data_IF_975967148468
#
_entry.id   IF_975967148468
#
_cell.length_a   1.000
_cell.length_b   1.000
_cell.length_c   1.000
_cell.angle_alpha   90.00
_cell.angle_beta   90.00
_cell.angle_gamma   90.00
#
_symmetry.space_group_name_H-M   'P 1'
#
loop_
_entity.id
_entity.type
_entity.pdbx_description
1 polymer ?
#
# COMPACT_ATOMS: atom_id res chain seq x y z
N UNK A 1 50.13 3.84 0.97
CA UNK A 1 48.44 3.18 0.10
C UNK A 1 47.86 3.39 1.28
N UNK A 2 47.07 3.77 1.17
CA UNK A 2 45.80 3.83 1.72
C UNK A 2 44.85 2.68 1.46
N UNK A 3 44.68 1.87 2.72
CA UNK A 3 43.96 0.82 2.90
C UNK A 3 42.13 1.02 3.08
N UNK A 4 41.60 1.16 1.87
CA UNK A 4 40.43 1.00 1.23
C UNK A 4 39.32 0.12 2.63
N UNK A 5 39.21 0.40 3.26
CA UNK A 5 38.22 0.21 4.50
C UNK A 5 36.92 -0.03 3.64
N UNK A 6 36.54 -1.79 3.44
CA UNK A 6 35.50 -2.05 2.84
C UNK A 6 34.59 -2.02 3.92
N UNK A 7 33.60 -1.29 3.80
CA UNK A 7 32.15 -1.63 4.76
C UNK A 7 31.68 -2.45 3.94
N UNK A 8 31.76 -4.04 4.77
CA UNK A 8 30.62 -4.77 4.30
C UNK A 8 29.39 -4.79 5.10
N UNK A 9 28.27 -3.83 4.21
CA UNK A 9 27.13 -4.53 5.02
C UNK A 9 27.08 -5.59 5.47
N UNK A 10 26.99 -5.88 6.54
CA UNK A 10 26.49 -7.34 6.98
C UNK A 10 24.50 -7.16 6.82
N UNK A 11 24.21 -8.08 5.76
CA UNK A 11 22.77 -8.30 5.24
C UNK A 11 22.14 -9.03 6.44
N UNK A 12 21.22 -7.94 7.14
CA UNK A 12 20.27 -8.29 8.34
C UNK A 12 19.38 -9.54 8.30
N UNK A 13 19.33 -10.74 8.76
CA UNK A 13 18.75 -11.62 8.55
C UNK A 13 17.19 -11.41 8.63
N UNK A 14 16.20 -11.83 7.65
CA UNK A 14 14.90 -11.41 7.12
C UNK A 14 14.00 -11.74 8.54
N UNK A 15 14.55 -12.71 9.23
CA UNK A 15 13.84 -13.28 10.83
C UNK A 15 14.14 -12.51 12.39
N UNK A 16 15.17 -11.39 12.03
CA UNK A 16 14.96 -10.50 12.57
C UNK A 16 14.32 -9.53 12.14
N UNK A 17 13.53 -9.12 11.63
CA UNK A 17 12.92 -8.20 10.71
C UNK A 17 11.46 -8.14 11.30
N UNK A 18 10.97 -9.52 10.49
CA UNK A 18 9.56 -10.11 10.81
C UNK A 18 9.58 -11.01 12.44
N UNK A 19 8.38 -10.98 12.77
CA UNK A 19 7.71 -11.86 13.72
C UNK A 19 8.19 -13.16 13.25
N UNK A 20 8.84 -13.78 13.35
CA UNK A 20 9.55 -15.57 12.59
C UNK A 20 8.64 -16.41 13.34
N UNK A 21 8.27 -16.25 14.60
CA UNK A 21 7.96 -16.83 15.46
C UNK A 21 6.13 -17.29 14.86
N UNK A 22 5.57 -16.00 14.66
CA UNK A 22 4.15 -16.21 14.32
C UNK A 22 4.22 -16.48 12.87
N UNK A 23 5.09 -15.52 11.78
CA UNK A 23 5.00 -15.72 10.18
C UNK A 23 6.74 -16.60 10.09
N UNK A 24 6.55 -17.90 9.90
CA UNK A 24 7.98 -18.69 9.42
C UNK A 24 7.68 -19.13 8.22
N UNK A 25 7.84 -17.32 7.10
CA UNK A 25 7.40 -17.34 6.02
C UNK A 25 8.43 -18.07 4.90
N UNK A 26 9.56 -18.86 5.03
CA UNK A 26 10.46 -19.70 4.84
C UNK A 26 9.80 -20.82 4.53
N UNK A 27 8.99 -21.32 5.79
CA UNK A 27 9.48 -22.63 6.27
C UNK A 27 7.56 -23.32 5.44
N UNK A 28 7.56 -23.37 4.60
CA UNK A 28 5.89 -23.59 3.50
C UNK A 28 5.51 -25.41 4.34
N UNK A 29 6.46 -26.30 4.57
CA UNK A 29 6.28 -27.82 5.63
C UNK A 29 5.79 -27.12 6.86
N UNK A 30 5.98 -25.73 7.49
CA UNK A 30 5.12 -25.74 9.03
C UNK A 30 3.62 -25.47 8.34
N UNK A 31 2.89 -26.15 9.83
CA UNK A 31 1.50 -26.65 9.77
C UNK A 31 1.07 -24.82 9.79
N UNK A 32 2.11 -23.58 11.03
CA UNK A 32 1.68 -22.64 11.00
C UNK A 32 1.38 -21.66 10.08
N UNK A 33 2.55 -21.98 9.28
CA UNK A 33 2.24 -21.27 8.06
C UNK A 33 1.50 -21.41 6.85
N UNK A 34 1.09 -22.69 6.94
CA UNK A 34 -0.11 -23.18 5.88
C UNK A 34 -1.36 -22.76 5.92
N UNK A 35 -1.57 -22.77 7.72
CA UNK A 35 -2.71 -21.66 8.57
C UNK A 35 -3.06 -20.37 8.26
N UNK A 36 -1.73 -19.79 8.07
CA UNK A 36 -2.18 -18.56 7.91
C UNK A 36 -1.79 -18.68 6.31
N UNK A 37 -1.27 -18.86 5.43
CA UNK A 37 -2.25 -18.60 3.87
C UNK A 37 -2.90 -19.47 3.80
N UNK A 38 -3.81 -20.38 4.23
CA UNK A 38 -4.98 -20.88 4.09
C UNK A 38 -5.86 -19.34 4.46
N UNK A 39 -5.82 -19.25 6.12
CA UNK A 39 -6.50 -17.96 6.15
C UNK A 39 -6.68 -16.38 5.22
N UNK A 40 -5.32 -16.19 5.28
CA UNK A 40 -5.15 -15.44 4.69
C UNK A 40 -5.83 -15.20 3.19
N UNK A 41 -5.94 -16.41 1.95
CA UNK A 41 -6.50 -16.93 0.98
C UNK A 41 -7.84 -16.99 1.33
N UNK A 42 -8.46 -17.07 2.08
CA UNK A 42 -10.07 -17.23 2.69
C UNK A 42 -10.19 -15.86 2.20
N UNK A 43 -9.37 -14.67 3.26
CA UNK A 43 -10.08 -13.27 3.42
C UNK A 43 -10.13 -12.74 1.97
N UNK A 44 -9.32 -12.91 1.32
CA UNK A 44 -8.84 -12.73 -0.05
C UNK A 44 -9.68 -12.92 -1.03
N UNK A 45 -10.31 -14.01 -0.67
CA UNK A 45 -11.50 -14.85 -1.74
C UNK A 45 -12.53 -13.89 -1.51
N UNK A 46 -12.74 -13.78 -0.77
CA UNK A 46 -14.31 -13.42 0.55
C UNK A 46 -14.51 -12.04 0.55
N UNK A 47 -13.46 -11.70 1.18
CA UNK A 47 -13.13 -9.73 1.54
C UNK A 47 -12.61 -9.04 0.24
N UNK A 48 -11.72 -10.00 -0.29
CA UNK A 48 -10.50 -8.95 -1.05
C UNK A 48 -9.45 -8.06 -0.69
N UNK A 49 -9.45 -8.44 1.07
CA UNK A 49 -8.41 -8.01 1.28
C UNK A 49 -7.83 -9.17 2.55
N UNK A 50 -6.86 -8.91 2.84
CA UNK A 50 -6.09 -9.87 4.32
C UNK A 50 -5.30 -9.17 5.07
N UNK A 51 -5.17 -9.47 6.44
CA UNK A 51 -4.36 -8.63 7.47
C UNK A 51 -3.57 -9.25 8.38
N UNK A 52 -2.26 -9.10 8.36
CA UNK A 52 -1.44 -10.44 9.02
C UNK A 52 -1.05 -8.78 10.05
N UNK A 53 -1.84 -8.90 11.42
CA UNK A 53 -1.06 -8.50 12.13
C UNK A 53 0.41 -8.27 12.88
N UNK A 54 0.84 -7.43 13.58
CA UNK A 54 2.53 -7.91 14.22
C UNK A 54 3.90 -8.71 13.33
N UNK A 55 3.42 -8.44 11.89
CA UNK A 55 4.21 -8.76 11.04
C UNK A 55 5.60 -8.35 11.22
N UNK A 56 5.62 -7.26 11.34
CA UNK A 56 7.17 -6.35 11.29
C UNK A 56 7.44 -6.20 13.13
N UNK A 57 8.51 -6.61 13.47
CA UNK A 57 8.97 -6.42 14.79
C UNK A 57 9.41 -5.28 14.71
N UNK A 58 8.96 -4.24 15.97
CA UNK A 58 9.18 -3.13 16.42
C UNK A 58 10.06 -2.00 15.92
N UNK A 59 11.91 -3.07 16.19
CA UNK A 59 13.23 -2.34 16.02
C UNK A 59 12.79 -2.16 14.54
N UNK A 60 12.09 -2.60 13.28
CA UNK A 60 12.26 -2.56 11.89
C UNK A 60 11.46 -1.37 11.31
N UNK A 61 10.05 -1.77 12.26
CA UNK A 61 9.46 -0.39 12.19
C UNK A 61 10.28 1.49 12.52
N UNK A 62 10.23 1.45 13.65
CA UNK A 62 11.21 2.56 13.87
C UNK A 62 12.26 2.49 12.83
N UNK A 63 13.24 2.03 12.70
CA UNK A 63 13.91 2.21 11.61
C UNK A 63 13.44 3.00 10.44
N UNK A 64 12.43 2.32 10.21
CA UNK A 64 11.94 2.39 8.53
C UNK A 64 11.46 4.01 8.88
N UNK A 65 10.69 4.20 9.68
CA UNK A 65 9.66 5.47 10.08
C UNK A 65 11.16 6.70 10.45
N UNK A 66 12.26 6.27 11.13
CA UNK A 66 13.35 7.40 10.99
C UNK A 66 13.84 7.71 9.82
N UNK A 67 13.72 6.79 8.63
CA UNK A 67 14.40 6.96 7.72
C UNK A 67 13.67 7.66 6.43
N UNK A 68 12.33 7.53 6.91
CA UNK A 68 11.17 8.10 5.89
C UNK A 68 11.21 9.54 6.28
N UNK A 69 11.48 10.08 7.91
CA UNK A 69 11.34 11.18 8.47
C UNK A 69 12.29 11.90 7.81
N UNK A 70 13.99 11.28 7.95
CA UNK A 70 14.96 12.28 7.36
C UNK A 70 14.92 12.24 5.72
N UNK A 71 14.06 11.82 5.22
CA UNK A 71 13.94 11.77 3.59
C UNK A 71 12.71 12.79 3.20
N UNK A 72 12.30 12.57 4.57
CA UNK A 72 10.28 13.52 4.00
C UNK A 72 10.95 15.21 3.55
N UNK A 73 12.10 16.27 3.55
CA UNK A 73 11.91 17.09 3.58
C UNK A 73 12.31 16.72 1.38
N UNK A 74 12.94 16.61 1.04
CA UNK A 74 12.83 16.10 0.03
C UNK A 74 11.95 14.81 -1.10
N UNK A 75 10.83 14.74 -0.10
CA UNK A 75 9.94 13.71 -0.74
C UNK A 75 9.13 14.41 -1.73
N UNK A 76 8.62 13.77 -2.72
CA UNK A 76 7.66 14.56 -3.54
C UNK A 76 6.28 14.60 -2.87
N UNK A 77 5.73 15.68 -2.33
CA UNK A 77 4.69 15.90 -2.02
C UNK A 77 3.11 16.41 -2.87
N UNK A 78 2.54 16.19 -3.15
CA UNK A 78 1.36 16.19 -3.98
C UNK A 78 -0.11 15.69 -3.43
N UNK A 79 -0.52 17.11 -3.86
CA UNK A 79 -2.32 17.00 -3.66
C UNK A 79 -3.24 17.30 -5.03
N UNK A 80 -3.93 16.25 -5.15
CA UNK A 80 -4.49 16.17 -6.44
C UNK A 80 -6.05 15.88 -6.27
N UNK A 81 -7.09 16.68 -7.22
CA UNK A 81 -8.02 15.86 -7.42
C UNK A 81 -8.04 14.76 -8.52
N UNK A 82 -9.14 13.86 -8.26
CA UNK A 82 -9.38 13.01 -9.06
C UNK A 82 -10.36 11.86 -9.12
N UNK A 83 -10.59 11.72 -9.88
CA UNK A 83 -12.00 10.23 -10.22
C UNK A 83 -11.87 9.28 -9.04
N UNK A 84 -12.40 8.80 -8.89
CA UNK A 84 -12.44 7.01 -8.41
C UNK A 84 -11.79 6.07 -8.85
N UNK A 85 -11.49 6.38 -10.13
CA UNK A 85 -10.28 5.65 -10.84
C UNK A 85 -8.79 6.52 -11.40
N UNK A 86 -8.58 7.10 -10.24
CA UNK A 86 -7.37 8.13 -10.35
C UNK A 86 -7.18 9.10 -11.37
N UNK A 87 -7.92 9.17 -12.86
CA UNK A 87 -8.12 10.02 -13.41
C UNK A 87 -8.39 11.43 -13.08
N UNK A 88 -7.60 12.60 -13.80
CA UNK A 88 -7.31 13.82 -13.04
C UNK A 88 -8.89 14.60 -13.94
N UNK A 89 -9.55 14.10 -15.17
CA UNK A 89 -10.24 14.54 -16.18
C UNK A 89 -11.45 13.93 -16.28
N UNK A 90 -12.53 14.77 -15.61
CA UNK A 90 -14.52 14.26 -15.88
C UNK A 90 -14.25 14.00 -16.98
N UNK A 91 -15.16 12.79 -17.36
CA UNK A 91 -15.65 12.55 -18.76
C UNK A 91 -16.75 12.97 -19.05
N UNK A 92 -16.91 14.49 -20.03
CA UNK A 92 -17.59 15.64 -20.49
C UNK A 92 -19.54 14.36 -20.99
N UNK A 93 -19.02 13.33 -21.66
CA UNK A 93 -20.14 12.56 -22.19
C UNK A 93 -20.52 11.78 -21.01
N UNK A 94 -20.66 12.02 -19.99
CA UNK A 94 -21.08 11.39 -18.59
C UNK A 94 -22.35 12.73 -17.77
N UNK A 95 -23.19 12.10 -17.01
CA UNK A 95 -23.92 13.42 -15.97
C UNK A 95 -22.88 13.51 -14.86
N UNK A 96 -23.06 14.46 -14.38
CA UNK A 96 -22.22 15.30 -12.88
C UNK A 96 -21.86 14.33 -11.71
N UNK A 97 -22.52 13.68 -11.85
CA UNK A 97 -23.19 12.43 -10.87
C UNK A 97 -22.98 11.24 -10.69
N UNK A 98 -22.21 11.28 -12.29
CA UNK A 98 -22.03 10.01 -12.56
C UNK A 98 -20.45 9.38 -11.55
N UNK A 99 -20.35 8.48 -11.32
CA UNK A 99 -19.28 7.52 -10.47
C UNK A 99 -17.85 8.43 -11.20
N UNK A 100 -17.80 8.16 -12.57
CA UNK A 100 -16.76 9.01 -13.64
C UNK A 100 -16.09 10.29 -13.47
N UNK A 101 -17.01 10.66 -12.85
CA UNK A 101 -17.42 12.11 -12.27
C UNK A 101 -16.99 12.79 -11.02
N UNK A 102 -17.59 12.28 -10.52
CA UNK A 102 -17.39 12.95 -8.85
C UNK A 102 -15.91 12.66 -8.24
N UNK A 103 -15.52 13.83 -8.12
CA UNK A 103 -13.83 14.14 -7.75
C UNK A 103 -13.83 13.90 -6.22
N UNK A 104 -12.79 13.21 -5.78
CA UNK A 104 -12.06 12.64 -4.70
C UNK A 104 -11.01 13.30 -4.67
N UNK A 105 -10.19 13.76 -3.60
CA UNK A 105 -9.18 14.59 -3.42
C UNK A 105 -8.17 14.00 -2.50
N UNK A 106 -7.13 13.90 -3.33
CA UNK A 106 -5.84 13.06 -2.16
C UNK A 106 -4.64 13.75 -2.24
N UNK A 107 -4.00 13.54 -0.78
CA UNK A 107 -2.21 14.69 -0.69
C UNK A 107 -1.85 13.64 0.15
N UNK A 108 -0.57 13.35 -0.13
CA UNK A 108 0.18 12.39 0.62
C UNK A 108 1.78 12.89 0.18
N UNK A 109 2.98 12.71 0.96
CA UNK A 109 4.29 12.71 0.60
C UNK A 109 4.78 11.01 -0.20
N UNK A 110 5.56 11.42 -0.90
CA UNK A 110 6.01 9.75 -1.28
C UNK A 110 7.48 9.42 -1.15
N UNK A 111 7.78 9.10 -0.67
CA UNK A 111 9.62 8.70 -0.10
C UNK A 111 10.07 7.58 -1.52
N UNK A 112 10.48 7.82 -1.87
CA UNK A 112 10.78 6.43 -2.98
C UNK A 112 12.15 5.66 -2.49
N UNK A 113 12.49 4.18 -3.09
CA UNK A 113 13.27 3.73 -2.29
C UNK A 113 14.80 4.16 -2.15
N UNK A 114 15.16 4.61 -3.43
CA UNK A 114 16.34 5.34 -3.31
C UNK A 114 16.71 6.51 -2.33
N UNK A 115 15.95 6.98 -1.55
CA UNK A 115 15.78 8.13 -0.79
C UNK A 115 15.54 7.81 0.68
N UNK A 116 15.85 6.62 0.83
CA UNK A 116 16.31 5.17 2.08
C UNK A 116 17.20 5.19 2.16
N UNK A 117 17.82 4.41 3.13
CA UNK A 117 19.37 4.02 3.57
C UNK A 117 19.22 2.39 3.12
N UNK A 118 20.61 2.38 2.30
CA UNK A 118 20.69 1.16 1.66
C UNK A 118 20.52 0.17 2.68
N UNK A 119 20.92 -0.33 4.28
CA UNK A 119 20.77 -0.79 4.84
C UNK A 119 19.51 -1.20 5.86
N UNK A 120 17.94 -0.11 4.97
CA UNK A 120 16.68 -0.34 5.44
C UNK A 120 16.72 -1.64 5.95
N UNK A 121 15.35 -2.02 6.75
CA UNK A 121 15.37 -3.47 7.28
C UNK A 121 13.85 -3.52 6.27
N UNK A 122 13.18 -2.31 5.67
CA UNK A 122 12.00 -2.28 4.86
C UNK A 122 12.80 -3.01 3.53
N UNK A 123 13.87 -2.38 2.84
CA UNK A 123 14.70 -2.67 1.62
C UNK A 123 15.31 -3.96 1.79
N UNK A 124 15.39 -4.85 2.60
CA UNK A 124 16.23 -5.86 3.23
C UNK A 124 14.91 -6.85 3.52
N UNK A 125 13.74 -6.77 3.70
CA UNK A 125 12.91 -7.35 3.43
C UNK A 125 11.77 -7.67 2.13
N UNK A 126 11.54 -6.06 1.65
CA UNK A 126 11.42 -6.05 0.20
C UNK A 126 12.15 -6.89 -0.89
N UNK A 127 13.28 -6.77 -0.82
CA UNK A 127 14.61 -7.92 -1.53
C UNK A 127 14.79 -9.05 -1.27
N UNK A 128 14.42 -9.54 -0.62
CA UNK A 128 14.26 -11.06 -0.09
C UNK A 128 13.38 -12.30 -0.56
N UNK A 129 14.15 -12.96 -1.26
CA UNK A 129 13.11 -14.26 -2.23
C UNK A 129 12.00 -14.54 -1.40
N UNK A 130 12.66 -15.00 -0.16
CA UNK A 130 11.47 -15.51 0.64
C UNK A 130 10.29 -14.59 1.14
N UNK A 131 10.14 -13.05 1.03
CA UNK A 131 9.26 -12.26 0.99
C UNK A 131 8.41 -12.41 -0.18
N UNK A 132 9.10 -12.44 -1.31
CA UNK A 132 8.40 -12.27 -2.20
C UNK A 132 7.88 -13.85 -3.09
N UNK A 133 8.01 -14.97 -2.78
CA UNK A 133 7.95 -16.14 -2.74
C UNK A 133 6.59 -16.65 -1.70
N UNK A 134 6.52 -15.75 -0.24
CA UNK A 134 5.24 -15.82 0.46
C UNK A 134 4.46 -14.65 0.41
N UNK A 135 4.79 -13.69 -0.90
CA UNK A 135 3.48 -13.12 -1.23
C UNK A 135 2.74 -13.64 -2.32
N UNK A 136 3.45 -14.36 -2.97
CA UNK A 136 3.35 -14.87 -4.43
C UNK A 136 2.14 -15.75 -3.92
N UNK A 137 2.57 -17.02 -3.14
CA UNK A 137 1.80 -17.38 -2.40
C UNK A 137 0.58 -17.22 -2.01
N UNK A 138 0.58 -16.64 -0.91
CA UNK A 138 -0.91 -15.54 -0.59
C UNK A 138 -1.81 -15.10 -1.74
N UNK A 139 -1.39 -14.40 -2.85
CA UNK A 139 -2.02 -13.96 -3.37
C UNK A 139 -2.34 -15.40 -5.27
N UNK A 140 -2.07 -16.62 -4.40
CA UNK A 140 -2.30 -17.71 -5.45
C UNK A 140 -1.84 -17.59 -6.72
N UNK A 141 -0.79 -17.10 -6.86
CA UNK A 141 0.00 -16.99 -8.50
C UNK A 141 1.25 -17.99 -8.84
N UNK A 142 1.18 -18.08 -10.22
CA UNK A 142 2.01 -19.01 -10.60
C UNK A 142 3.47 -18.23 -10.78
N UNK A 143 3.76 -17.02 -10.45
CA UNK A 143 4.98 -16.30 -10.65
C UNK A 143 5.05 -14.78 -10.05
N UNK A 144 6.00 -14.27 -9.39
CA UNK A 144 5.08 -12.89 -8.68
C UNK A 144 6.81 -12.56 -8.89
N UNK A 145 7.01 -11.43 -9.32
CA UNK A 145 8.94 -10.98 -9.21
C UNK A 145 7.80 -8.95 -8.57
N UNK A 146 9.02 -8.66 -8.39
CA UNK A 146 9.18 -6.96 -7.90
C UNK A 146 9.78 -6.37 -8.99
N UNK A 147 8.62 -4.86 -8.97
CA UNK A 147 8.90 -4.13 -10.05
C UNK A 147 10.26 -4.06 -10.34
N UNK A 148 10.74 -3.86 -11.53
CA UNK A 148 11.81 -3.12 -11.94
C UNK A 148 12.30 -2.15 -11.52
N UNK A 149 11.21 -0.71 -11.96
CA UNK A 149 11.01 0.04 -11.57
C UNK A 149 11.93 1.02 -10.14
N UNK A 150 12.77 2.15 -10.82
CA UNK A 150 14.01 2.21 -9.00
C UNK A 150 13.50 3.34 -8.20
N UNK A 151 11.74 4.22 -9.03
CA UNK A 151 11.23 4.32 -8.14
C UNK A 151 9.79 3.99 -7.55
N UNK A 152 9.07 3.26 -8.44
CA UNK A 152 7.84 2.72 -8.26
C UNK A 152 8.14 0.93 -7.39
N UNK A 153 9.00 0.56 -6.81
CA UNK A 153 9.09 -0.72 -6.67
C UNK A 153 8.92 -0.94 -5.20
N UNK A 154 9.55 0.23 -4.43
CA UNK A 154 9.30 0.42 -2.77
C UNK A 154 8.99 2.02 -2.82
N UNK A 155 8.02 2.24 -1.84
CA UNK A 155 7.58 3.34 -1.31
C UNK A 155 6.94 3.51 -0.15
N UNK A 156 7.65 4.44 0.49
CA UNK A 156 6.79 5.40 1.97
C UNK A 156 5.92 6.16 1.99
N UNK A 157 4.64 6.19 2.04
CA UNK A 157 3.59 7.30 1.98
C UNK A 157 3.76 7.79 3.33
N UNK A 158 3.82 9.09 3.32
CA UNK A 158 3.73 9.98 4.47
C UNK A 158 2.47 10.64 4.31
N UNK A 159 1.53 10.77 5.22
CA UNK A 159 0.27 11.15 5.67
C UNK A 159 0.44 12.33 6.81
N UNK A 160 0.51 13.83 6.38
CA UNK A 160 0.26 15.11 7.51
C UNK A 160 -1.19 14.93 8.11
N UNK A 161 -1.14 16.33 8.77
CA UNK A 161 -2.36 16.27 9.28
C UNK A 161 -2.94 17.00 7.93
N UNK A 162 -4.48 16.59 8.07
CA UNK A 162 -5.28 16.83 7.19
C UNK A 162 -4.77 16.40 5.30
N UNK A 163 -4.02 15.78 5.56
CA UNK A 163 -3.74 14.64 3.89
C UNK A 163 -4.65 13.58 4.21
N UNK A 164 -4.89 12.80 2.86
CA UNK A 164 -5.50 11.78 2.79
C UNK A 164 -5.53 11.02 1.26
N UNK A 165 -6.06 9.85 1.43
CA UNK A 165 -6.31 8.95 -0.15
C UNK A 165 -7.46 8.81 -0.04
N UNK A 166 -8.64 9.58 -0.28
CA UNK A 166 -9.95 9.50 -0.96
C UNK A 166 -10.07 8.41 -1.76
N UNK A 167 -11.14 7.75 -1.75
CA UNK A 167 -11.57 6.94 -2.66
C UNK A 167 -10.66 6.95 -4.04
N UNK A 168 -11.02 5.65 -3.90
CA UNK A 168 -10.18 4.83 -5.37
C UNK A 168 -10.16 3.15 -5.44
N UNK A 169 -10.21 3.12 -6.78
CA UNK A 169 -10.02 1.45 -7.16
C UNK A 169 -8.10 1.48 -7.70
N UNK A 170 -7.56 0.64 -6.85
CA UNK A 170 -5.95 0.79 -8.03
C UNK A 170 -5.65 0.39 -9.35
N UNK A 171 -5.06 0.67 -9.75
CA UNK A 171 -4.16 0.14 -11.39
C UNK A 171 -4.17 -1.11 -11.65
N UNK A 172 -3.02 -1.16 -10.09
CA UNK A 172 -2.28 -2.86 -10.09
C UNK A 172 -3.89 -3.91 -9.41
N UNK A 173 -3.47 -4.74 -9.49
CA UNK A 173 -4.68 -5.98 -9.30
C UNK A 173 -4.44 -6.48 -7.94
N UNK A 174 -3.49 -5.78 -7.22
CA UNK A 174 -3.29 -5.96 -6.12
C UNK A 174 -2.62 -4.79 -5.34
N UNK A 175 -2.51 -4.58 -3.94
CA UNK A 175 -1.42 -4.09 -3.41
C UNK A 175 -0.74 -4.42 -1.99
N UNK A 176 0.28 -4.29 -1.87
CA UNK A 176 0.67 -5.08 -0.72
C UNK A 176 1.65 -4.06 -0.20
N UNK A 177 0.95 -3.59 1.38
CA UNK A 177 1.50 -2.69 2.02
C UNK A 177 1.68 -3.03 3.74
N UNK A 178 2.44 -2.39 4.63
CA UNK A 178 2.43 -2.19 5.84
C UNK A 178 2.07 -0.75 6.39
N UNK A 179 1.14 -0.79 7.23
CA UNK A 179 1.50 0.36 7.69
C UNK A 179 2.02 0.41 9.21
N UNK A 180 3.39 1.30 9.02
CA UNK A 180 4.47 1.75 10.03
C UNK A 180 4.02 2.71 11.06
N UNK A 181 3.15 3.31 11.11
CA UNK A 181 3.13 4.84 11.84
C UNK A 181 1.17 4.91 11.62
N UNK A 182 0.59 4.94 12.72
CA UNK A 182 -0.91 5.00 12.54
C UNK A 182 -0.82 6.71 13.34
N UNK A 183 -1.73 7.21 13.13
CA UNK A 183 -2.12 8.66 13.42
C UNK A 183 -2.13 8.78 14.45
N UNK A 184 -2.76 10.13 15.38
CA UNK A 184 -3.21 10.31 16.82
C UNK A 184 -5.01 10.02 16.54
N UNK A 185 -5.66 10.59 15.32
CA UNK A 185 -7.08 10.10 14.58
C UNK A 185 -7.22 9.79 13.70
N UNK A 186 -8.53 10.16 13.33
CA UNK A 186 -8.28 10.05 11.44
C UNK A 186 -7.46 8.58 10.69
N UNK A 187 -7.48 8.46 9.77
CA UNK A 187 -6.28 7.94 9.14
C UNK A 187 -7.11 6.21 8.86
N UNK A 188 -8.16 6.83 8.89
CA UNK A 188 -8.76 4.95 9.22
C UNK A 188 -8.59 4.12 7.61
N UNK A 189 -8.64 3.04 7.23
CA UNK A 189 -8.39 2.43 6.16
C UNK A 189 -10.36 2.35 5.58
N UNK A 190 -10.96 2.77 4.89
CA UNK A 190 -11.89 2.26 4.85
C UNK A 190 -12.36 1.46 3.73
N UNK A 191 -13.30 0.50 3.09
CA UNK A 191 -12.94 -0.40 1.89
C UNK A 191 -14.07 -0.88 2.21
N UNK A 192 -14.39 -0.85 1.08
CA UNK A 192 -15.78 -2.60 0.25
C UNK A 192 -15.48 -3.10 -0.78
N UNK A 193 -15.50 -4.74 -0.07
CA UNK A 193 -14.81 -5.58 -0.47
C UNK A 193 -15.24 -5.87 -1.85
N UNK A 194 -14.45 -5.91 -2.95
CA UNK A 194 -15.06 -6.58 -4.41
C UNK A 194 -16.33 -6.03 -5.00
N UNK A 195 -16.15 -4.22 -4.69
CA UNK A 195 -16.84 -3.33 -5.35
C UNK A 195 -17.49 -3.99 -6.67
N UNK A 196 -15.98 -3.77 -7.45
CA UNK A 196 -16.45 -3.91 -8.60
C UNK A 196 -16.23 -5.46 -9.69
N UNK A 197 -16.38 -5.83 -10.69
CA UNK A 197 -15.86 -6.70 -11.45
C UNK A 197 -15.71 -6.70 -12.93
N UNK A 198 -14.68 -7.74 -13.64
CA UNK A 198 -14.73 -7.58 -14.89
C UNK A 198 -16.22 -7.75 -15.45
N UNK A 199 -16.30 -6.47 -16.34
CA UNK A 199 -17.26 -6.07 -17.39
C UNK A 199 -18.21 -5.37 -15.94
N UNK A 200 -18.35 -5.56 -14.53
CA UNK A 200 -19.10 -4.11 -13.77
C UNK A 200 -18.86 -3.51 -13.20
N UNK A 201 -18.54 -2.42 -13.61
CA UNK A 201 -17.70 -1.16 -12.60
C UNK A 201 -19.30 -1.06 -11.04
N UNK A 202 -20.20 -1.32 -11.19
CA UNK A 202 -20.79 -1.28 -10.06
C UNK A 202 -21.11 0.43 -9.67
N UNK A 203 -21.37 1.30 -11.14
CA UNK A 203 -21.40 2.84 -11.04
C UNK A 203 -22.35 3.50 -9.90
N UNK A 204 -23.79 2.22 -9.48
CA UNK A 204 -24.50 2.85 -8.78
C UNK A 204 -24.46 2.96 -7.56
N UNK A 205 -23.55 1.81 -6.55
CA UNK A 205 -23.58 1.69 -5.40
C UNK A 205 -21.88 2.99 -4.85
N UNK A 206 -21.17 2.73 -6.09
CA UNK A 206 -19.79 4.02 -6.03
C UNK A 206 -20.72 5.31 -5.88
N UNK A 207 -21.30 5.56 -6.80
CA UNK A 207 -22.26 6.91 -6.82
C UNK A 207 -22.81 7.10 -5.56
N UNK A 208 -23.36 6.54 -4.82
CA UNK A 208 -23.98 6.48 -3.55
C UNK A 208 -22.80 6.52 -2.34
N UNK A 209 -21.52 5.79 -2.45
CA UNK A 209 -20.52 5.83 -1.58
C UNK A 209 -20.05 7.30 -1.79
N UNK A 210 -20.07 7.74 -2.75
CA UNK A 210 -19.10 8.54 -3.22
C UNK A 210 -20.05 9.95 -3.23
N UNK A 211 -21.00 10.26 -3.05
CA UNK A 211 -22.18 10.88 -2.46
C UNK A 211 -22.43 11.35 -1.26
N UNK A 212 -22.54 9.87 -0.57
CA UNK A 212 -22.89 10.06 0.80
C UNK A 212 -21.26 10.62 1.76
N UNK A 213 -20.51 10.00 1.32
CA UNK A 213 -18.87 10.51 1.88
C UNK A 213 -18.90 11.97 1.96
N UNK A 214 -19.35 12.58 0.45
CA UNK A 214 -19.35 13.85 1.10
C UNK A 214 -20.00 14.80 1.21
N UNK A 215 -21.25 14.44 1.49
CA UNK A 215 -22.29 14.67 2.58
C UNK A 215 -22.16 14.20 3.89
N UNK A 216 -21.23 13.64 4.53
CA UNK A 216 -20.63 13.21 5.75
C UNK A 216 -21.43 12.25 6.24
N UNK A 217 -21.95 11.41 5.61
CA UNK A 217 -23.24 10.54 6.31
C UNK A 217 -22.42 9.21 6.83
N UNK A 218 -22.89 8.79 7.16
CA UNK A 218 -22.82 6.73 8.13
C UNK A 218 -22.27 6.09 6.62
N UNK A 219 -21.54 5.72 6.16
CA UNK A 219 -21.53 4.52 5.04
C UNK A 219 -21.59 2.97 5.63
N UNK A 220 -21.93 2.81 6.39
CA UNK A 220 -22.01 1.71 7.54
C UNK A 220 -23.10 0.97 6.45
N UNK A 221 -24.23 1.52 6.31
CA UNK A 221 -25.35 1.20 5.75
C UNK A 221 -25.16 0.43 3.88
N UNK A 222 -23.69 1.40 3.77
CA UNK A 222 -23.47 0.78 1.65
C UNK A 222 -22.31 -0.02 2.04
N UNK A 223 -22.48 -0.50 3.51
CA UNK A 223 -21.41 -1.98 3.07
C UNK A 223 -19.84 -1.23 3.44
N UNK A 224 -19.64 -0.26 3.25
CA UNK A 224 -17.79 0.34 3.91
C UNK A 224 -18.05 -0.03 5.09
N UNK A 225 -16.60 -1.29 5.38
CA UNK A 225 -15.81 -1.80 6.62
C UNK A 225 -14.90 -0.37 7.01
N UNK A 226 -14.09 -1.04 8.07
CA UNK A 226 -13.10 -0.34 8.34
C UNK A 226 -12.17 -1.10 9.19
N UNK A 227 -10.87 -0.99 8.52
CA UNK A 227 -9.79 -1.92 9.02
C UNK A 227 -9.43 -1.26 10.51
N UNK A 228 -9.15 -2.08 11.49
CA UNK A 228 -8.34 -1.99 13.00
C UNK A 228 -6.80 -2.13 12.36
N UNK A 229 -6.33 -1.15 12.17
CA UNK A 229 -4.55 -1.53 11.40
C UNK A 229 -4.00 -1.11 12.70
N UNK A 230 -3.00 -1.98 13.14
CA UNK A 230 -1.76 -1.67 14.03
C UNK A 230 -0.56 -1.47 13.36
N UNK A 231 0.32 -0.43 13.53
CA UNK A 231 1.57 -0.57 13.19
C UNK A 231 2.60 -2.39 13.39
N UNK A 232 3.15 -2.28 11.83
CA UNK A 232 3.85 -3.68 11.27
C UNK A 232 2.64 -4.48 11.26
N UNK A 233 1.47 -4.21 10.85
CA UNK A 233 0.28 -5.23 9.94
C UNK A 233 0.70 -5.22 8.32
N UNK A 234 0.86 -6.81 7.79
CA UNK A 234 0.89 -6.62 6.45
C UNK A 234 -0.62 -6.36 6.22
N UNK A 235 -0.60 -5.86 5.10
CA UNK A 235 -2.01 -6.09 4.39
C UNK A 235 -2.28 -5.75 2.57
N UNK A 236 -2.54 -7.14 2.55
CA UNK A 236 -3.04 -7.45 0.92
C UNK A 236 -4.18 -7.09 0.28
N UNK A 237 -4.46 -6.12 -0.68
CA UNK A 237 -5.79 -5.50 -0.52
C UNK A 237 -5.23 -6.32 -2.72
N UNK A 238 -6.92 -6.97 -2.89
CA UNK A 238 -7.13 -6.74 -3.98
C UNK A 238 -7.59 -5.39 -4.62
N UNK A 239 -7.24 -3.99 -4.73
CA UNK A 239 -7.87 -2.78 -4.75
C UNK A 239 -7.67 -2.56 -6.11
N UNK A 240 -7.77 -3.85 -7.26
CA UNK A 240 -8.62 -3.37 -8.23
C UNK A 240 -10.22 -3.50 -8.45
N UNK A 241 -10.58 -4.60 -7.74
CA UNK A 241 -11.49 -4.73 -7.22
C UNK A 241 -12.46 -4.49 -5.97
N UNK A 242 -11.90 -4.02 -5.14
CA UNK A 242 -12.19 -3.07 -3.84
C UNK A 242 -11.97 -2.05 -3.56
N UNK A 243 -13.18 -1.30 -3.87
CA UNK A 243 -12.70 0.57 -3.76
C UNK A 243 -12.66 0.64 -2.27
N UNK A 244 -11.41 1.56 -2.26
CA UNK A 244 -10.63 1.95 -0.42
C UNK A 244 -10.56 3.42 -0.19
N UNK A 245 -10.24 3.93 0.67
CA UNK A 245 -9.71 5.40 1.18
C UNK A 245 -8.46 4.65 2.81
N UNK A 246 -8.33 5.91 2.55
CA UNK A 246 -7.22 6.53 4.02
C UNK A 246 -8.47 7.25 4.45
N UNK A 247 -9.11 8.06 5.44
CA UNK A 247 -9.69 9.37 5.67
C UNK A 247 -9.01 10.14 6.08
N UNK A 248 -9.30 11.33 6.00
CA UNK A 248 -8.40 12.83 6.81
C UNK A 248 -7.62 12.41 8.04
N UNK A 249 -6.11 12.53 8.12
CA UNK A 249 -5.07 12.30 9.51
C UNK A 249 -5.62 13.88 9.96
N UNK A 250 -5.53 13.10 11.29
CA UNK A 250 -6.38 14.25 12.75
C UNK A 250 -5.09 14.25 13.78
N UNK A 251 -4.81 15.24 13.98
CA UNK A 251 -3.75 15.74 15.02
C UNK A 251 -2.03 15.80 13.90
N UNK A 252 -0.86 15.83 14.85
CA UNK A 252 0.11 15.49 14.52
C UNK A 252 1.10 15.15 13.79
N UNK A 253 0.93 13.88 14.37
CA UNK A 253 1.61 12.84 14.42
C UNK A 253 1.20 11.84 12.74
N UNK A 254 1.84 12.08 11.94
CA UNK A 254 1.89 11.28 10.76
C UNK A 254 1.43 10.05 10.46
N UNK A 255 0.68 9.72 9.27
CA UNK A 255 0.45 8.27 9.35
C UNK A 255 1.21 8.14 7.84
N UNK A 256 2.02 6.78 8.29
CA UNK A 256 3.03 6.19 7.56
C UNK A 256 3.29 4.71 6.99
N UNK A 257 3.03 4.26 5.53
CA UNK A 257 2.38 3.06 5.01
C UNK A 257 3.88 3.02 4.24
N UNK A 258 4.10 1.55 4.25
CA UNK A 258 5.37 1.27 3.38
C UNK A 258 4.24 0.46 2.25
N UNK A 259 4.39 0.81 0.85
CA UNK A 259 4.24 -0.17 -0.28
C UNK A 259 4.87 -0.32 -1.22
N UNK A 260 4.51 -2.08 -1.02
CA UNK A 260 5.61 -2.86 -2.17
C UNK A 260 4.74 -3.47 -3.37
N UNK A 261 5.74 -3.36 -4.20
CA UNK A 261 5.25 -3.31 -5.56
C UNK A 261 5.92 -4.58 -6.36
N UNK A 262 4.45 -5.42 -7.16
CA UNK A 262 4.69 -6.86 -7.54
C UNK A 262 4.03 -6.89 -8.50
N UNK A 263 4.87 -7.38 -9.39
CA UNK A 263 4.30 -7.49 -10.84
C UNK A 263 4.12 -8.97 -11.72
N UNK A 264 3.45 -9.47 -12.37
CA UNK A 264 3.75 -10.68 -13.15
C UNK A 264 4.17 -11.07 -14.20
N UNK A 265 4.92 -9.84 -14.76
CA UNK A 265 6.34 -10.18 -15.57
C UNK A 265 7.45 -9.08 -15.00
N UNK A 266 8.73 -9.82 -15.31
CA UNK A 266 9.80 -9.52 -14.88
C UNK A 266 9.97 -8.16 -15.93
N UNK A 267 10.99 -7.30 -15.29
CA UNK A 267 11.18 -6.09 -15.96
C UNK A 267 10.35 -5.09 -16.28
N UNK A 268 9.29 -5.12 -15.39
CA UNK A 268 8.04 -3.90 -15.69
C UNK A 268 8.92 -2.76 -15.27
N UNK A 269 9.13 -1.43 -15.82
CA UNK A 269 8.63 -0.34 -15.21
C UNK A 269 7.54 0.48 -15.50
N UNK A 270 7.46 1.53 -14.71
CA UNK A 270 6.72 2.27 -14.85
C UNK A 270 7.06 3.25 -16.20
N UNK A 271 6.03 3.93 -16.98
CA UNK A 271 5.71 4.91 -17.74
C UNK A 271 6.70 6.34 -17.05
N UNK A 272 6.47 7.07 -17.99
CA UNK A 272 6.86 8.55 -17.92
C UNK A 272 6.29 9.63 -16.81
N UNK A 273 4.65 9.48 -17.59
CA UNK A 273 3.69 9.43 -16.50
C UNK A 273 3.36 9.44 -15.13
N UNK A 274 3.30 8.41 -14.86
CA UNK A 274 3.26 7.83 -13.71
C UNK A 274 3.80 7.82 -12.42
N UNK A 275 6.11 8.03 -12.89
CA UNK A 275 6.81 8.33 -12.04
C UNK A 275 6.32 9.77 -12.13
N UNK A 276 6.66 10.50 -12.99
CA UNK A 276 5.84 12.16 -12.54
C UNK A 276 4.60 12.49 -11.38
N UNK A 277 3.55 11.65 -11.91
CA UNK A 277 2.57 11.88 -11.21
C UNK A 277 2.71 11.61 -9.57
N UNK A 278 3.56 10.36 -9.30
CA UNK A 278 3.31 9.77 -8.19
C UNK A 278 4.80 10.01 -7.42
N UNK A 279 5.98 10.10 -8.23
CA UNK A 279 7.65 10.13 -7.68
C UNK A 279 8.01 11.59 -7.73
N UNK A 280 6.93 12.65 -9.10
CA UNK A 280 7.76 14.03 -9.20
C UNK A 280 8.83 13.82 -9.64
N UNK A 281 8.93 12.83 -10.51
CA UNK A 281 10.96 12.95 -11.39
C UNK A 281 11.15 11.16 -12.01
N UNK A 282 12.04 11.31 -13.05
CA UNK A 282 11.89 10.53 -14.09
C UNK A 282 13.16 8.92 -13.25
N UNK A 283 14.23 9.86 -12.41
CA UNK A 283 15.36 8.87 -12.19
C UNK A 283 15.49 9.31 -10.55
#
# INVERSE_FOLDING_TARGET
MAAKTVTSTMACDIKSIIDYQRYPIAEFESHILREIISSAKSELMGNGIAFLPGFLLPWAIRQTILEAEEALPDAFCKTIDHTVYLEECQDPLLEKDHARNILCRSSKCCVTRDQIKTNSPLIQLYMSPEMTEFVRVLLDRDVLYRTADPLGDLNVHVYRENDQLDWHFDRGQFAVTFLLQAPEGGGRFQYIPLTRSDGNENYDLVKQVLLASKAGQDLSALGVKEADLQPGTLVIICGHNSMHRVTPIEGKKSRITAVLSYEKKPDIHLNEYTRMKFCGRLK
#
